data_IF_301262809964
#
_entry.id   IF_301262809964
#
_cell.length_a   1.000
_cell.length_b   1.000
_cell.length_c   1.000
_cell.angle_alpha   90.00
_cell.angle_beta   90.00
_cell.angle_gamma   90.00
#
_symmetry.space_group_name_H-M   'P 1'
#
loop_
_entity.id
_entity.type
_entity.pdbx_description
1 polymer ?
#
# COMPACT_ATOMS: atom_id res chain seq x y z
N UNK A 1 2.63 -19.30 -16.77
CA UNK A 1 3.77 -19.62 -15.91
C UNK A 1 3.63 -20.64 -15.43
N UNK A 2 5.09 -21.06 -15.43
CA UNK A 2 5.68 -22.51 -15.38
C UNK A 2 5.99 -22.12 -13.60
N UNK A 3 5.89 -23.57 -13.03
CA UNK A 3 6.14 -24.32 -11.93
C UNK A 3 7.07 -23.66 -11.01
N UNK A 4 8.50 -24.16 -12.25
CA UNK A 4 9.81 -23.41 -11.95
C UNK A 4 10.31 -22.18 -11.60
N UNK A 5 9.37 -21.11 -12.81
CA UNK A 5 9.31 -19.46 -12.30
C UNK A 5 8.50 -19.19 -11.27
N UNK A 6 7.36 -20.14 -10.81
CA UNK A 6 6.43 -19.86 -9.66
C UNK A 6 7.28 -19.53 -8.32
N UNK A 7 7.82 -20.76 -8.04
CA UNK A 7 8.94 -20.98 -6.90
C UNK A 7 10.04 -20.52 -7.14
N UNK A 8 10.92 -19.99 -7.90
CA UNK A 8 11.62 -19.25 -8.19
C UNK A 8 11.49 -17.23 -7.91
N UNK A 9 10.39 -17.06 -8.30
CA UNK A 9 9.40 -15.84 -7.87
C UNK A 9 9.20 -15.85 -6.61
N UNK A 10 8.79 -16.56 -6.40
CA UNK A 10 8.44 -16.67 -4.40
C UNK A 10 9.53 -17.11 -3.92
N UNK A 11 10.78 -17.55 -4.21
CA UNK A 11 11.87 -16.76 -3.23
C UNK A 11 12.30 -15.64 -3.57
N UNK A 12 12.30 -15.09 -4.65
CA UNK A 12 12.53 -13.79 -4.26
C UNK A 12 11.69 -12.76 -3.84
N UNK A 13 10.62 -12.89 -3.64
CA UNK A 13 9.84 -12.61 -3.22
C UNK A 13 10.08 -12.31 -1.32
N UNK A 14 10.23 -13.96 -1.13
CA UNK A 14 10.28 -13.70 -0.16
C UNK A 14 11.57 -13.47 0.80
N UNK A 15 12.68 -13.12 -0.06
CA UNK A 15 14.23 -13.10 0.28
C UNK A 15 14.10 -11.57 0.59
N UNK A 16 13.31 -10.50 -0.37
CA UNK A 16 12.95 -9.52 -0.63
C UNK A 16 11.99 -8.71 0.83
N UNK A 17 10.74 -9.44 1.03
CA UNK A 17 10.25 -9.10 1.69
C UNK A 17 10.48 -9.58 3.34
N UNK A 18 11.54 -10.51 3.52
CA UNK A 18 11.83 -10.73 5.13
C UNK A 18 13.03 -9.99 4.99
N UNK A 19 13.95 -9.61 4.00
CA UNK A 19 15.18 -8.57 4.20
C UNK A 19 14.56 -6.84 4.76
N UNK A 20 13.14 -7.02 3.84
CA UNK A 20 12.89 -5.26 4.21
C UNK A 20 12.01 -5.07 5.48
N UNK A 21 11.47 -6.51 5.94
CA UNK A 21 11.07 -6.45 7.60
C UNK A 21 12.02 -6.35 8.66
N UNK A 22 13.42 -7.50 8.51
CA UNK A 22 14.82 -7.28 9.15
C UNK A 22 15.01 -5.41 9.26
N UNK A 23 15.27 -4.86 8.19
CA UNK A 23 15.76 -3.48 8.21
C UNK A 23 14.54 -2.68 8.40
N UNK A 24 13.35 -2.94 8.43
CA UNK A 24 12.49 -1.77 8.58
C UNK A 24 12.37 -1.97 10.90
N UNK A 25 12.34 -3.39 11.16
CA UNK A 25 12.46 -3.77 12.22
C UNK A 25 13.39 -3.07 13.34
N UNK A 26 15.17 -2.84 12.78
CA UNK A 26 16.04 -2.33 12.99
C UNK A 26 16.11 -0.44 12.87
N UNK A 27 15.11 -0.47 12.08
CA UNK A 27 14.87 1.44 11.98
C UNK A 27 14.27 1.52 13.10
N UNK A 28 14.09 3.35 13.34
CA UNK A 28 12.88 3.58 14.46
C UNK A 28 11.56 3.48 13.94
N UNK A 29 11.06 3.19 12.73
CA UNK A 29 9.92 2.87 12.51
C UNK A 29 8.81 1.38 13.07
N UNK A 30 10.32 0.71 13.10
CA UNK A 30 9.80 -0.94 13.74
C UNK A 30 9.44 -0.74 15.10
N UNK A 31 9.68 0.52 16.34
CA UNK A 31 8.77 0.89 17.49
C UNK A 31 7.18 0.80 17.51
N UNK A 32 6.84 1.70 16.09
CA UNK A 32 6.16 2.82 15.70
C UNK A 32 4.85 1.57 15.46
N UNK A 33 4.49 0.61 15.60
CA UNK A 33 3.68 -0.50 15.09
C UNK A 33 2.55 -0.71 13.37
N UNK A 34 3.20 0.67 12.95
CA UNK A 34 2.86 0.65 11.59
C UNK A 34 3.05 -0.44 10.41
N UNK A 35 3.94 -1.54 11.06
CA UNK A 35 4.48 -2.66 10.21
C UNK A 35 3.48 -2.90 8.80
N UNK A 36 1.92 -3.38 9.65
CA UNK A 36 0.95 -4.43 8.81
C UNK A 36 0.79 -3.03 7.77
N UNK A 37 0.91 -2.09 7.52
CA UNK A 37 0.89 -0.97 7.09
C UNK A 37 1.29 -1.43 5.54
N UNK A 38 2.58 -1.53 5.37
CA UNK A 38 3.14 -2.26 4.34
C UNK A 38 2.52 -3.62 3.72
N UNK A 39 1.89 -4.62 4.37
CA UNK A 39 1.00 -6.00 3.98
C UNK A 39 0.44 -5.72 3.13
N UNK A 40 -0.46 -4.44 3.86
CA UNK A 40 -1.99 -3.43 3.06
C UNK A 40 -1.61 -3.08 1.91
N UNK A 41 -0.47 -1.67 1.86
CA UNK A 41 -0.32 -1.85 0.43
C UNK A 41 0.65 -2.46 -0.80
N UNK A 42 1.26 -3.10 -0.57
CA UNK A 42 1.72 -4.18 -0.88
C UNK A 42 1.37 -4.83 -1.91
N UNK A 43 0.22 -6.25 -1.50
CA UNK A 43 -0.84 -6.42 -2.44
C UNK A 43 -1.89 -5.87 -3.12
N UNK A 44 -2.25 -4.92 -2.67
CA UNK A 44 -2.95 -3.51 -3.23
C UNK A 44 -1.70 -3.00 -4.70
N UNK A 45 -0.26 -2.85 -4.57
CA UNK A 45 0.17 -2.42 -5.50
C UNK A 45 0.67 -3.70 -6.75
N UNK A 46 0.67 -4.88 -6.29
CA UNK A 46 0.96 -6.19 -7.02
C UNK A 46 -0.67 -6.26 -7.55
N UNK A 47 -1.80 -6.01 -7.28
CA UNK A 47 -2.73 -7.12 -7.58
C UNK A 47 -3.11 -5.79 -9.00
N UNK A 48 -3.07 -4.42 -8.78
CA UNK A 48 -2.69 -3.25 -9.67
C UNK A 48 -2.18 -3.35 -10.84
N UNK A 49 -1.35 -4.85 -11.11
CA UNK A 49 -0.48 -4.68 -12.25
C UNK A 49 1.19 -4.17 -11.89
N UNK A 50 1.52 -3.74 -10.71
CA UNK A 50 2.86 -3.22 -10.24
C UNK A 50 3.34 -2.13 -11.35
N UNK A 51 2.98 -1.50 -12.31
CA UNK A 51 3.91 -0.67 -13.30
C UNK A 51 4.48 0.36 -12.62
N UNK A 52 5.82 0.35 -13.11
CA UNK A 52 6.72 1.91 -12.93
C UNK A 52 6.32 3.00 -13.06
N UNK A 53 5.24 3.27 -14.21
CA UNK A 53 4.90 4.50 -14.61
C UNK A 53 3.42 4.80 -13.35
N UNK A 54 3.37 4.05 -12.75
CA UNK A 54 2.23 3.66 -11.76
C UNK A 54 2.86 4.30 -10.37
N UNK A 55 4.25 3.96 -10.12
CA UNK A 55 4.63 3.77 -8.40
C UNK A 55 4.21 5.38 -7.77
N UNK A 56 4.55 6.20 -8.45
CA UNK A 56 4.05 7.60 -7.82
C UNK A 56 2.72 7.69 -7.64
N UNK A 57 2.01 7.51 -8.91
CA UNK A 57 0.56 7.39 -8.18
C UNK A 57 0.48 6.56 -7.09
N UNK A 58 0.53 5.75 -6.68
CA UNK A 58 -0.02 4.58 -6.22
C UNK A 58 0.30 5.49 -4.47
N UNK A 59 2.17 5.56 -4.29
CA UNK A 59 2.42 6.25 -3.58
C UNK A 59 1.59 7.74 -2.88
N UNK A 60 1.06 8.57 -4.18
CA UNK A 60 0.58 9.77 -3.49
C UNK A 60 -1.07 9.46 -3.41
N UNK A 61 -1.88 8.17 -3.66
CA UNK A 61 -3.11 7.65 -3.40
C UNK A 61 -2.91 7.09 -2.03
N UNK A 62 -1.84 7.07 -1.83
CA UNK A 62 -2.02 6.14 -0.28
C UNK A 62 -1.39 7.16 0.95
N UNK A 63 -1.17 8.39 0.63
CA UNK A 63 -1.00 9.52 1.13
C UNK A 63 -2.07 9.97 1.38
N UNK A 64 -2.93 10.29 0.29
CA UNK A 64 -4.08 10.63 0.12
C UNK A 64 -5.11 10.47 1.07
N UNK A 65 -5.33 8.94 0.99
CA UNK A 65 -5.81 8.00 1.87
C UNK A 65 -5.81 8.02 3.37
N UNK A 66 -4.36 8.36 3.45
CA UNK A 66 -4.47 8.79 4.99
C UNK A 66 -4.77 10.14 5.45
N UNK A 67 -5.09 10.99 4.74
CA UNK A 67 -5.69 12.59 4.99
C UNK A 67 -7.40 12.42 4.89
N UNK A 68 -7.76 11.41 4.17
CA UNK A 68 -8.90 11.07 4.58
C UNK A 68 -9.37 10.21 5.69
N UNK A 69 -8.65 9.23 5.58
CA UNK A 69 -8.62 8.40 7.31
C UNK A 69 -8.68 8.86 8.01
N UNK A 70 -8.02 10.48 8.62
CA UNK A 70 -7.86 11.10 8.94
C UNK A 70 -9.39 12.02 9.42
N UNK A 71 -9.82 12.35 8.29
CA UNK A 71 -11.44 12.87 7.69
C UNK A 71 -12.51 12.02 8.11
N UNK A 72 -12.42 10.52 8.16
CA UNK A 72 -13.17 9.88 8.52
C UNK A 72 -13.11 9.66 10.26
N UNK A 73 -12.06 10.08 11.23
CA UNK A 73 -12.27 9.92 12.41
C UNK A 73 -12.42 11.29 12.57
N UNK A 74 -12.17 12.21 12.42
CA UNK A 74 -12.80 13.79 12.45
C UNK A 74 -14.42 13.80 12.24
N UNK A 75 -14.89 12.94 11.27
CA UNK A 75 -15.96 13.61 11.73
C UNK A 75 -16.82 12.43 11.59
N UNK A 76 -16.56 11.61 12.00
CA UNK A 76 -17.10 10.57 13.47
C UNK A 76 -17.30 11.34 15.14
N UNK A 77 -15.99 11.94 15.33
CA UNK A 77 -15.56 12.76 16.77
C UNK A 77 -16.50 13.46 16.74
N UNK A 78 -16.84 14.58 15.57
CA UNK A 78 -17.92 15.86 15.36
C UNK A 78 -19.28 15.15 15.59
N UNK A 79 -19.64 14.57 14.70
CA UNK A 79 -21.22 14.04 15.03
C UNK A 79 -21.26 13.43 16.41
N UNK A 80 -20.64 12.87 17.17
CA UNK A 80 -20.46 11.99 18.22
C UNK A 80 -20.34 13.47 19.35
N UNK A 81 -19.84 14.38 19.20
CA UNK A 81 -19.54 15.50 20.18
C UNK A 81 -21.17 16.21 19.98
N UNK A 82 -21.35 15.74 19.18
CA UNK A 82 -22.90 16.71 18.58
C UNK A 82 -23.87 15.60 19.52
N UNK A 83 -23.65 14.72 20.52
CA UNK A 83 -24.78 13.54 20.69
C UNK A 83 -25.41 12.90 19.90
N UNK A 84 -24.99 12.59 18.47
CA UNK A 84 -25.08 10.90 17.48
C UNK A 84 -24.48 10.28 18.85
N UNK A 85 -25.27 9.01 18.40
CA UNK A 85 -25.17 8.20 19.13
C UNK A 85 -23.34 7.47 18.44
N UNK A 86 -22.59 6.77 19.65
CA UNK A 86 -21.28 6.58 18.24
C UNK A 86 -21.38 5.60 17.12
N UNK A 87 -22.04 4.42 17.16
CA UNK A 87 -22.17 3.82 15.88
C UNK A 87 -22.83 4.36 15.01
N UNK A 88 -23.80 4.89 15.11
CA UNK A 88 -24.64 5.60 13.59
C UNK A 88 -23.29 6.75 13.40
N UNK A 89 -22.46 7.64 14.12
CA UNK A 89 -21.83 8.83 13.81
C UNK A 89 -20.97 7.86 12.87
N UNK A 90 -20.33 6.84 13.29
CA UNK A 90 -19.35 5.89 12.80
C UNK A 90 -19.81 5.68 11.04
N UNK A 91 -20.90 4.95 11.40
CA UNK A 91 -21.62 4.67 10.09
C UNK A 91 -21.91 6.34 9.37
N UNK A 92 -22.49 6.84 9.64
CA UNK A 92 -22.50 8.21 8.76
C UNK A 92 -20.96 8.83 8.31
N UNK A 93 -20.84 8.52 8.91
CA UNK A 93 -18.95 9.29 8.60
C UNK A 93 -18.38 8.42 7.49
N UNK A 94 -18.75 6.82 8.02
CA UNK A 94 -17.96 6.11 6.27
C UNK A 94 -18.36 6.46 5.54
N UNK A 95 -20.10 6.50 5.44
CA UNK A 95 -20.74 6.97 3.87
C UNK A 95 -20.58 7.77 3.47
N UNK A 96 -20.60 9.16 4.14
CA UNK A 96 -20.33 10.24 3.87
C UNK A 96 -18.95 10.17 3.14
N UNK A 97 -18.14 9.94 3.65
CA UNK A 97 -16.78 10.46 3.64
C UNK A 97 -16.09 9.32 2.62
N UNK A 98 -16.45 8.49 2.12
CA UNK A 98 -16.45 7.78 1.10
C UNK A 98 -16.99 7.90 0.02
N UNK A 99 -18.55 8.50 -0.12
CA UNK A 99 -19.53 9.29 -1.12
C UNK A 99 -18.24 9.92 -1.63
N UNK A 100 -17.65 10.85 -0.51
CA UNK A 100 -17.11 12.51 -1.25
C UNK A 100 -15.45 12.26 -1.70
N UNK A 101 -15.05 10.78 -1.13
CA UNK A 101 -13.46 10.26 -1.55
C UNK A 101 -13.74 10.17 -2.91
N UNK A 102 -14.91 8.82 -3.35
CA UNK A 102 -15.04 8.13 -4.47
C UNK A 102 -15.52 9.53 -5.93
N UNK A 103 -16.66 10.39 -5.10
CA UNK A 103 -16.96 11.53 -6.20
C UNK A 103 -15.70 12.20 -6.66
N UNK A 104 -15.25 12.96 -5.55
CA UNK A 104 -13.39 13.65 -5.69
C UNK A 104 -12.45 12.49 -7.03
N UNK A 105 -11.95 11.75 -6.78
CA UNK A 105 -10.96 10.89 -7.38
C UNK A 105 -11.67 10.44 -8.60
N UNK A 106 -13.01 10.27 -8.73
CA UNK A 106 -13.96 9.74 -10.25
C UNK A 106 -14.09 11.06 -11.11
N UNK A 107 -14.63 12.25 -10.32
CA UNK A 107 -14.54 13.29 -11.20
C UNK A 107 -13.62 14.06 -11.57
N UNK A 108 -12.84 14.25 -10.34
CA UNK A 108 -11.59 15.52 -9.98
C UNK A 108 -10.48 14.85 -11.15
N UNK A 109 -10.21 13.65 -10.23
CA UNK A 109 -8.87 13.04 -10.81
C UNK A 109 -9.21 11.96 -11.39
N UNK A 110 -9.47 11.27 -12.86
CA UNK A 110 -10.04 10.37 -13.53
C UNK A 110 -8.87 9.66 -14.02
N UNK A 111 -7.54 10.46 -14.42
CA UNK A 111 -6.52 10.17 -14.85
C UNK A 111 -5.30 10.99 -13.90
N UNK A 112 -4.35 10.71 -14.29
CA UNK A 112 -2.87 11.47 -13.84
C UNK A 112 -2.15 10.51 -12.41
N UNK A 113 -2.42 11.30 -11.45
CA UNK A 113 -2.38 10.54 -10.28
C UNK A 113 -3.52 11.25 -9.14
N UNK A 114 -3.51 10.47 -8.24
CA UNK A 114 -4.12 10.19 -7.08
C UNK A 114 -5.49 9.32 -7.78
N UNK A 115 -5.59 8.41 -8.45
CA UNK A 115 -6.21 7.94 -9.45
C UNK A 115 -6.79 6.59 -9.02
N UNK A 116 -5.57 5.87 -7.78
CA UNK A 116 -5.65 4.61 -6.93
C UNK A 116 -6.44 4.73 -5.87
N UNK A 117 -7.75 4.57 -6.44
CA UNK A 117 -8.75 4.48 -5.24
C UNK A 117 -8.82 3.29 -3.97
N UNK A 118 -8.12 1.98 -4.88
CA UNK A 118 -8.07 1.01 -3.37
C UNK A 118 -6.82 1.07 -2.91
N UNK A 119 -5.90 1.80 -3.73
CA UNK A 119 -4.72 2.22 -2.29
C UNK A 119 -4.99 3.41 -1.51
N UNK A 120 -6.24 4.41 -1.53
CA UNK A 120 -6.71 4.99 -0.73
C UNK A 120 -7.69 4.10 0.39
N UNK A 121 -8.35 3.38 0.18
CA UNK A 121 -9.05 2.82 0.92
C UNK A 121 -7.84 1.85 1.45
N UNK A 122 -7.03 1.21 1.12
CA UNK A 122 -6.04 0.30 1.75
C UNK A 122 -5.36 1.62 3.10
N UNK A 123 -5.06 2.39 2.43
CA UNK A 123 -4.34 3.64 4.06
C UNK A 123 -5.70 4.54 4.51
N UNK A 124 -6.82 4.45 4.04
CA UNK A 124 -7.67 4.31 5.38
C UNK A 124 -8.17 3.62 6.33
N UNK A 125 -7.96 2.15 5.87
CA UNK A 125 -8.18 1.29 6.75
C UNK A 125 -6.91 1.20 8.08
N UNK A 126 -5.88 1.42 7.41
CA UNK A 126 -4.14 1.89 7.92
C UNK A 126 -4.36 2.96 8.99
N UNK A 127 -4.79 3.68 9.08
CA UNK A 127 -5.24 4.88 9.92
C UNK A 127 -6.57 4.87 10.78
N UNK A 128 -7.68 4.23 10.52
CA UNK A 128 -8.29 3.13 11.92
C UNK A 128 -7.79 2.67 12.70
N UNK A 129 -6.46 1.37 12.07
CA UNK A 129 -5.86 0.15 12.88
C UNK A 129 -4.77 0.81 13.71
N UNK A 130 -4.13 1.72 12.79
CA UNK A 130 -2.86 1.88 13.57
C UNK A 130 -2.90 3.81 14.86
N UNK A 131 -4.14 3.83 14.57
CA UNK A 131 -4.16 5.40 14.72
C UNK A 131 -3.59 6.68 14.15
N UNK A 132 -4.95 7.45 13.72
CA UNK A 132 -4.59 9.15 13.28
C UNK A 132 -3.50 9.61 13.74
N UNK A 133 -2.68 9.79 14.96
CA UNK A 133 -1.97 9.97 16.20
C UNK A 133 -0.49 9.64 15.34
N UNK A 134 -0.68 8.73 14.26
CA UNK A 134 0.57 7.98 13.91
C UNK A 134 0.95 8.47 12.58
N UNK A 135 -0.23 9.31 11.99
CA UNK A 135 -0.32 9.60 10.47
C UNK A 135 0.80 9.52 9.37
N UNK A 136 1.74 10.32 9.85
CA UNK A 136 3.16 10.38 9.02
C UNK A 136 4.30 8.93 8.62
N UNK A 137 3.88 8.96 9.87
CA UNK A 137 4.55 6.69 10.00
C UNK A 137 3.91 5.99 9.07
N UNK A 138 2.44 6.13 9.10
CA UNK A 138 1.72 5.46 8.15
C UNK A 138 1.87 5.99 6.53
N UNK A 139 2.00 6.98 6.09
CA UNK A 139 2.26 7.54 5.01
C UNK A 139 4.06 7.28 4.73
N UNK A 140 4.45 6.57 5.60
CA UNK A 140 6.16 6.44 5.13
C UNK A 140 5.94 4.91 4.59
N UNK A 141 5.29 4.18 5.45
CA UNK A 141 4.97 2.44 5.20
C UNK A 141 4.46 2.55 4.25
N UNK A 142 3.18 2.61 3.91
CA UNK A 142 2.72 2.51 3.25
C UNK A 142 3.33 2.29 1.40
N UNK A 143 3.76 3.91 1.78
CA UNK A 143 4.73 4.12 0.70
C UNK A 143 5.95 3.19 0.21
N UNK A 144 6.68 2.80 1.59
CA UNK A 144 7.59 1.43 1.78
C UNK A 144 6.91 0.28 0.85
N UNK A 145 5.62 0.01 1.35
CA UNK A 145 4.94 -1.16 1.05
C UNK A 145 4.63 -1.41 -0.49
N UNK A 146 4.33 0.27 -1.23
CA UNK A 146 4.30 0.66 -2.44
C UNK A 146 5.60 -0.12 -3.10
N UNK A 147 7.09 0.73 -2.50
CA UNK A 147 8.58 0.25 -3.45
C UNK A 147 8.47 -1.30 -2.98
N UNK A 148 8.17 -1.96 -2.16
CA UNK A 148 8.76 -3.03 -1.95
C UNK A 148 7.78 -4.01 -3.17
N UNK A 149 6.83 -3.67 -3.55
CA UNK A 149 5.92 -4.22 -4.04
C UNK A 149 6.38 -3.68 -5.32
N UNK A 150 7.22 -2.63 -5.75
CA UNK A 150 7.61 -2.49 -7.20
C UNK A 150 8.99 -3.62 -7.26
N UNK A 151 9.96 -3.67 -6.08
CA UNK A 151 11.36 -4.79 -5.86
C UNK A 151 10.63 -5.90 -6.25
N UNK A 152 9.30 -6.47 -5.51
CA UNK A 152 9.10 -7.80 -5.71
C UNK A 152 8.99 -7.89 -7.40
N UNK A 153 8.27 -7.25 -7.79
CA UNK A 153 7.71 -6.98 -9.19
C UNK A 153 8.69 -7.39 -10.45
N UNK A 154 9.56 -6.14 -9.83
CA UNK A 154 10.99 -6.23 -10.53
C UNK A 154 11.88 -7.39 -10.94
N UNK A 155 11.74 -8.09 -9.30
CA UNK A 155 12.37 -9.92 -9.70
C UNK A 155 11.93 -10.74 -11.29
N UNK A 156 11.01 -10.53 -11.50
CA UNK A 156 10.47 -11.64 -13.07
C UNK A 156 11.82 -10.73 -14.24
N UNK A 157 12.54 -9.90 -13.99
CA UNK A 157 14.03 -9.35 -14.88
C UNK A 157 14.94 -10.20 -14.52
N UNK A 158 15.05 -11.30 -13.39
CA UNK A 158 15.50 -12.14 -13.63
C UNK A 158 15.58 -13.30 -13.34
N UNK A 159 14.32 -13.62 -13.91
CA UNK A 159 14.13 -15.06 -14.51
C UNK A 159 13.98 -15.01 -16.22
N UNK A 160 14.12 -16.24 -16.60
CA UNK A 160 14.17 -16.41 -18.07
C UNK A 160 12.23 -16.66 -18.01
N UNK A 161 11.93 -17.48 -19.08
CA UNK A 161 10.58 -17.51 -19.67
C UNK A 161 10.27 -18.85 -19.05
N UNK A 162 11.21 -19.81 -18.89
CA UNK A 162 11.53 -21.32 -18.32
C UNK A 162 11.88 -20.85 -16.60
N UNK A 163 11.75 -20.05 -16.03
CA UNK A 163 11.86 -19.73 -14.72
C UNK A 163 13.50 -19.55 -14.13
N UNK A 164 14.12 -19.75 -14.73
CA UNK A 164 15.43 -20.09 -14.37
C UNK A 164 16.00 -19.07 -13.86
N UNK A 165 17.05 -18.13 -13.38
CA UNK A 165 17.98 -17.29 -12.91
C UNK A 165 18.60 -17.01 -14.29
N UNK A 166 18.35 -15.90 -14.60
CA UNK A 166 19.41 -15.10 -15.69
C UNK A 166 20.63 -14.64 -15.54
N UNK A 167 20.62 -13.73 -13.81
CA UNK A 167 22.59 -13.30 -13.59
C UNK A 167 23.12 -14.92 -13.72
N UNK A 168 23.27 -16.19 -13.33
CA UNK A 168 24.03 -17.08 -13.46
C UNK A 168 24.15 -17.20 -14.60
N UNK A 169 23.84 -16.60 -15.97
CA UNK A 169 24.24 -17.07 -17.20
C UNK A 169 25.48 -16.06 -17.89
N UNK A 170 25.15 -14.85 -16.90
CA UNK A 170 26.41 -13.97 -17.40
C UNK A 170 28.04 -14.54 -17.42
N UNK A 171 28.87 -15.81 -16.62
CA UNK A 171 29.39 -16.16 -16.74
C UNK A 171 29.12 -17.50 -17.77
N UNK A 172 28.66 -17.80 -18.46
CA UNK A 172 28.73 -18.61 -19.57
C UNK A 172 29.13 -18.15 -20.87
N UNK A 173 29.75 -17.62 -21.31
CA UNK A 173 30.34 -17.38 -22.03
C UNK A 173 30.95 -18.27 -22.70
N UNK A 174 30.77 -18.99 -24.02
CA UNK A 174 31.06 -20.59 -24.12
C UNK A 174 33.31 -20.01 -24.38
#
# INVERSE_FOLDING_TARGET
MSTRFSLNFSVWIGLTVGLYVLLYMMSPLGLLGALPCTFVALPIYLSGGAKANKLLDSCLSAIAGVVWGILFIYFDALLTSKGVAPLIASAFSVALVTITLCATHLILTPKGLFTNIPMMFGAVACTFFVGPDKWFYIMITLCMGVLLGFINDSGRKLLDDYGRWSLFRAGKKQ
#
